data_IF_048175415663
#
_entry.id   IF_048175415663
#
_cell.length_a   1.000
_cell.length_b   1.000
_cell.length_c   1.000
_cell.angle_alpha   90.00
_cell.angle_beta   90.00
_cell.angle_gamma   90.00
#
_symmetry.space_group_name_H-M   'P 1'
#
loop_
_entity.id
_entity.type
_entity.pdbx_description
1 polymer ?
#
# COMPACT_ATOMS: atom_id res chain seq x y z
N UNK A 1 -16.62 -23.37 -1.52
CA UNK A 1 -16.92 -22.90 -2.61
C UNK A 1 -16.90 -24.10 -3.90
N UNK A 2 -15.98 -24.52 -3.94
CA UNK A 2 -15.24 -25.43 -4.99
C UNK A 2 -15.91 -26.98 -4.55
N UNK A 3 -15.67 -27.22 -3.21
CA UNK A 3 -16.45 -28.44 -2.37
C UNK A 3 -18.07 -28.61 -2.67
N UNK A 4 -18.83 -27.24 -2.70
CA UNK A 4 -19.94 -27.38 -2.42
C UNK A 4 -20.52 -27.15 -4.04
N UNK A 5 -19.76 -27.48 -5.21
CA UNK A 5 -20.52 -27.60 -6.58
C UNK A 5 -20.40 -26.32 -7.00
N UNK A 6 -20.07 -25.16 -6.55
CA UNK A 6 -20.50 -23.65 -6.49
C UNK A 6 -19.62 -23.15 -8.00
N UNK A 7 -20.54 -22.73 -9.00
CA UNK A 7 -19.33 -21.92 -10.11
C UNK A 7 -19.14 -20.76 -9.90
N UNK A 8 -18.58 -20.29 -9.05
CA UNK A 8 -17.94 -18.69 -8.37
C UNK A 8 -18.12 -17.85 -9.49
N UNK A 9 -17.85 -18.04 -11.26
CA UNK A 9 -17.74 -16.87 -12.27
C UNK A 9 -18.96 -16.86 -13.22
N UNK A 10 -20.25 -17.68 -12.60
CA UNK A 10 -21.89 -17.51 -12.72
C UNK A 10 -22.44 -16.98 -11.54
N UNK A 11 -21.52 -16.49 -10.52
CA UNK A 11 -22.76 -15.73 -9.43
C UNK A 11 -23.30 -14.27 -9.73
N UNK A 12 -23.71 -13.72 -9.16
CA UNK A 12 -24.30 -12.93 -9.90
C UNK A 12 -24.20 -11.76 -8.24
N UNK A 13 -22.90 -10.46 -8.28
CA UNK A 13 -22.84 -9.82 -7.45
C UNK A 13 -23.57 -9.57 -6.36
N UNK A 14 -23.31 -9.35 -5.18
CA UNK A 14 -24.20 -8.83 -3.99
C UNK A 14 -23.20 -7.93 -3.08
N UNK A 15 -24.07 -7.40 -2.55
CA UNK A 15 -23.49 -6.35 -1.45
C UNK A 15 -23.11 -7.12 -0.15
N UNK A 16 -21.94 -6.33 0.45
CA UNK A 16 -21.68 -6.87 1.89
C UNK A 16 -22.44 -6.36 2.80
N UNK A 17 -22.65 -6.78 3.83
CA UNK A 17 -23.78 -6.59 4.86
C UNK A 17 -22.89 -5.62 6.02
N UNK A 18 -24.59 -4.62 5.74
CA UNK A 18 -24.32 -3.53 7.14
C UNK A 18 -24.37 -3.98 8.38
N UNK A 19 -23.48 -3.32 9.26
CA UNK A 19 -22.93 -1.70 9.18
C UNK A 19 -21.09 -2.26 8.56
N UNK A 20 -20.89 -3.06 8.53
CA UNK A 20 -19.14 -3.06 8.39
C UNK A 20 -19.05 -3.67 6.95
N UNK A 21 -19.88 -3.70 5.76
CA UNK A 21 -19.58 -3.90 4.60
C UNK A 21 -18.75 -2.42 3.47
N UNK A 22 -18.94 -1.39 3.97
CA UNK A 22 -18.43 -0.40 3.62
C UNK A 22 -16.74 -0.75 3.40
N UNK A 23 -16.34 -0.18 2.54
CA UNK A 23 -14.69 -0.49 2.19
C UNK A 23 -14.13 0.63 1.24
N UNK A 24 -13.62 1.63 1.71
CA UNK A 24 -12.74 2.36 0.59
C UNK A 24 -11.87 1.98 -0.66
N UNK A 25 -11.44 2.48 -1.68
CA UNK A 25 -10.17 2.26 -2.47
C UNK A 25 -9.01 2.35 -2.21
N UNK A 26 -9.01 2.65 -1.11
CA UNK A 26 -7.36 2.74 0.01
C UNK A 26 -7.40 1.55 0.67
N UNK A 27 -8.71 0.63 0.94
CA UNK A 27 -8.75 -0.83 1.51
C UNK A 27 -8.80 -1.71 0.37
N UNK A 28 -9.77 -1.02 -0.55
CA UNK A 28 -9.06 -2.72 -1.71
C UNK A 28 -7.94 -3.08 -2.36
N UNK A 29 -6.94 -1.87 -2.22
CA UNK A 29 -5.48 -2.29 -2.54
C UNK A 29 -4.62 -2.84 -1.36
N UNK A 30 -4.85 -3.15 -0.20
CA UNK A 30 -4.14 -4.05 1.25
C UNK A 30 -3.71 -5.05 0.86
N UNK A 31 -4.25 -5.66 -0.47
CA UNK A 31 -3.96 -7.37 -0.41
C UNK A 31 -2.68 -6.78 -1.69
N UNK A 32 -2.53 -5.97 -1.92
CA UNK A 32 -1.23 -5.78 -3.18
C UNK A 32 -0.04 -5.37 -2.13
N UNK A 33 1.05 -5.97 -3.02
CA UNK A 33 2.31 -5.62 -2.88
C UNK A 33 2.73 -3.90 -2.64
N UNK A 34 2.65 -2.96 -1.80
CA UNK A 34 2.94 -1.54 -1.58
C UNK A 34 1.02 -0.82 -1.65
N UNK A 35 0.26 -1.70 -1.53
CA UNK A 35 -1.19 -0.72 -1.51
C UNK A 35 -1.50 -0.79 0.16
N UNK A 36 -0.71 -1.21 0.85
CA UNK A 36 -0.58 -0.80 2.64
C UNK A 36 -0.16 0.55 2.47
N UNK A 37 1.12 0.73 1.93
CA UNK A 37 2.17 1.94 1.90
C UNK A 37 1.33 3.23 0.88
N UNK A 38 0.37 2.81 0.13
CA UNK A 38 -0.55 3.86 -0.95
C UNK A 38 -1.35 4.33 -0.21
N UNK A 39 -1.98 3.65 0.30
CA UNK A 39 -3.11 3.84 1.33
C UNK A 39 -2.57 4.76 2.34
N UNK A 40 -1.62 4.83 3.08
CA UNK A 40 -0.92 5.30 3.97
C UNK A 40 -0.40 6.88 3.66
N UNK A 41 -0.03 6.59 2.57
CA UNK A 41 0.31 8.50 1.72
C UNK A 41 -0.94 8.92 1.60
N UNK A 42 -1.93 8.47 0.49
CA UNK A 42 -3.19 9.40 -0.04
C UNK A 42 -3.59 9.67 1.72
N UNK A 43 -3.92 9.02 2.67
CA UNK A 43 -4.55 9.59 4.08
C UNK A 43 -3.52 10.44 4.52
N UNK A 44 -1.99 9.98 4.89
CA UNK A 44 -1.37 11.35 5.16
C UNK A 44 -1.40 12.77 4.27
N UNK A 45 -1.91 12.42 3.33
CA UNK A 45 -1.25 13.81 1.94
C UNK A 45 -2.71 14.41 2.59
N UNK A 46 -4.20 13.76 2.68
CA UNK A 46 -5.18 14.37 3.09
C UNK A 46 -4.81 15.54 4.47
N UNK A 47 -4.61 14.40 5.39
CA UNK A 47 -4.34 15.30 6.45
C UNK A 47 -3.60 16.47 7.01
N UNK A 48 -2.25 16.31 5.90
CA UNK A 48 -1.64 17.35 5.94
C UNK A 48 -1.38 18.37 4.89
N UNK A 49 -1.73 18.10 4.07
CA UNK A 49 -1.78 19.23 3.20
C UNK A 49 -3.03 19.77 3.11
N UNK A 50 -4.05 18.89 3.02
CA UNK A 50 -5.58 19.48 3.43
C UNK A 50 -6.52 19.07 2.10
N UNK A 51 -5.64 19.25 0.87
CA UNK A 51 -6.06 18.20 -0.32
C UNK A 51 -5.85 16.87 -0.91
N UNK A 52 -6.86 16.36 -1.27
CA UNK A 52 -6.59 14.67 -2.08
C UNK A 52 -5.27 15.05 -2.78
N UNK A 53 -4.70 13.69 -2.59
CA UNK A 53 -3.73 13.41 -3.36
C UNK A 53 -4.14 13.75 -4.94
N UNK A 54 -3.51 14.44 -6.36
CA UNK A 54 -4.00 15.03 -7.41
C UNK A 54 -4.40 13.37 -8.16
N UNK A 55 -3.10 12.62 -8.16
CA UNK A 55 -3.04 11.41 -8.21
C UNK A 55 -3.19 10.28 -7.47
N UNK A 56 -4.30 9.98 -8.00
CA UNK A 56 -4.69 8.89 -6.73
C UNK A 56 -3.77 7.45 -6.87
N UNK A 57 -3.35 7.55 -7.96
CA UNK A 57 -2.57 6.21 -8.21
C UNK A 57 -0.92 6.42 -7.97
N UNK A 58 -0.64 6.45 -6.77
CA UNK A 58 0.65 6.36 -6.49
C UNK A 58 1.48 4.74 -6.58
N UNK A 59 1.88 4.99 -8.52
CA UNK A 59 2.27 4.05 -9.03
C UNK A 59 3.74 3.30 -8.77
N UNK A 60 4.76 4.24 -8.13
CA UNK A 60 5.69 3.63 -7.70
C UNK A 60 5.75 3.21 -6.32
N UNK A 61 4.76 2.54 -5.39
CA UNK A 61 5.27 1.07 -5.08
C UNK A 61 4.56 0.20 -5.15
N UNK A 62 3.77 0.22 -6.60
CA UNK A 62 3.16 -1.08 -7.26
C UNK A 62 4.26 -2.09 -7.38
N UNK A 63 4.14 -3.14 -7.93
CA UNK A 63 4.78 -3.88 -8.51
C UNK A 63 6.09 -5.08 -8.22
N UNK A 64 6.28 -5.86 -8.30
CA UNK A 64 6.66 -7.01 -8.11
C UNK A 64 7.93 -7.20 -7.43
N UNK A 65 8.99 -6.06 -7.44
CA UNK A 65 10.30 -5.48 -7.10
C UNK A 65 10.41 -5.34 -5.79
N UNK A 66 11.62 -6.54 -5.21
CA UNK A 66 11.63 -6.73 -3.90
C UNK A 66 11.60 -5.96 -3.21
N UNK A 67 12.28 -4.84 -3.05
CA UNK A 67 12.54 -3.36 -2.50
C UNK A 67 12.34 -2.53 -3.44
N UNK A 68 11.49 -1.59 -2.74
CA UNK A 68 10.55 -0.18 -3.39
C UNK A 68 11.05 0.79 -2.78
N UNK A 69 12.05 2.22 -3.81
CA UNK A 69 12.13 2.99 -2.98
C UNK A 69 11.79 4.13 -3.66
N UNK A 70 11.08 5.32 -2.70
CA UNK A 70 10.44 6.50 -3.39
C UNK A 70 10.47 7.50 -2.11
N UNK A 71 9.96 8.98 -3.08
CA UNK A 71 10.38 9.97 -2.49
C UNK A 71 8.80 10.68 -2.13
N UNK A 72 7.88 10.64 -1.65
CA UNK A 72 6.68 11.60 -1.32
C UNK A 72 7.03 13.08 -0.95
N UNK A 73 6.28 14.28 -1.72
CA UNK A 73 6.69 15.82 -1.31
C UNK A 73 5.37 15.88 -0.76
N UNK A 74 5.64 16.16 0.96
CA UNK A 74 4.12 16.30 1.82
C UNK A 74 4.71 18.14 2.40
N UNK A 75 4.02 19.46 1.72
CA UNK A 75 4.10 20.62 1.75
C UNK A 75 5.91 20.91 2.05
N UNK A 76 6.56 20.34 1.23
CA UNK A 76 8.16 20.66 1.55
C UNK A 76 8.55 19.60 2.28
N UNK A 77 8.12 18.87 2.70
CA UNK A 77 9.44 17.79 3.36
C UNK A 77 8.89 16.73 2.71
N UNK A 78 10.53 16.56 2.40
CA UNK A 78 10.61 15.12 1.53
C UNK A 78 10.82 14.01 2.32
N UNK A 79 9.60 13.21 2.27
CA UNK A 79 9.63 11.60 2.67
C UNK A 79 10.08 10.54 2.10
N UNK A 80 10.89 10.04 2.28
CA UNK A 80 11.42 8.63 1.47
C UNK A 80 10.87 7.50 2.38
N UNK A 81 10.17 6.79 1.50
CA UNK A 81 9.41 5.48 1.87
C UNK A 81 10.02 4.29 0.89
N UNK A 82 10.14 2.99 2.40
CA UNK A 82 10.59 1.51 1.55
C UNK A 82 9.26 0.87 1.18
N UNK A 83 9.25 0.16 0.79
CA UNK A 83 8.17 -1.08 0.45
C UNK A 83 9.06 -2.36 0.36
N UNK A 84 9.06 -3.15 1.19
CA UNK A 84 9.95 -4.71 1.13
C UNK A 84 8.49 -5.57 0.71
N UNK A 85 8.88 -6.34 -0.55
CA UNK A 85 8.11 -7.89 -1.19
C UNK A 85 9.02 -8.35 -0.29
N UNK A 86 8.27 -9.44 0.29
CA UNK A 86 9.04 -10.89 1.20
C UNK A 86 9.69 -10.35 1.83
N UNK A 87 9.86 -11.37 2.71
CA UNK A 87 11.25 -11.87 4.02
C UNK A 87 12.22 -11.57 4.01
N UNK A 88 12.42 -12.45 2.88
CA UNK A 88 14.07 -12.74 2.24
C UNK A 88 14.41 -11.56 2.26
N UNK A 89 13.70 -10.26 1.80
CA UNK A 89 14.18 -8.92 1.41
C UNK A 89 14.50 -8.43 2.66
N UNK A 90 13.74 -8.31 4.06
CA UNK A 90 13.81 -7.43 5.00
C UNK A 90 15.27 -7.31 5.61
N UNK A 91 16.30 -8.82 5.96
CA UNK A 91 17.63 -8.89 6.63
C UNK A 91 18.24 -7.91 5.72
N UNK A 92 18.94 -8.09 4.50
CA UNK A 92 19.50 -6.74 4.20
C UNK A 92 19.40 -5.28 4.07
N UNK A 93 17.75 -5.24 4.10
CA UNK A 93 17.26 -3.33 3.55
C UNK A 93 17.38 -3.18 5.35
N UNK A 94 17.29 -4.10 6.29
CA UNK A 94 17.25 -3.58 7.92
C UNK A 94 19.03 -3.82 7.91
N UNK A 95 20.22 -4.06 7.17
CA UNK A 95 21.06 -4.11 7.75
C UNK A 95 21.53 -2.37 7.01
N UNK A 96 21.31 -1.89 5.79
CA UNK A 96 21.35 -0.99 4.97
C UNK A 96 21.25 0.26 5.97
N UNK A 97 20.06 0.33 6.95
CA UNK A 97 19.28 0.92 7.72
C UNK A 97 20.29 1.45 8.76
N UNK A 98 20.78 0.05 9.24
CA UNK A 98 21.53 0.60 10.24
C UNK A 98 22.91 0.99 10.45
N UNK A 99 23.73 0.58 9.25
CA UNK A 99 25.02 0.74 8.31
C UNK A 99 24.38 2.62 8.43
N UNK A 100 23.46 2.66 7.59
CA UNK A 100 23.02 4.50 7.72
C UNK A 100 23.21 4.93 8.88
N UNK A 101 22.09 4.93 9.33
CA UNK A 101 21.80 5.46 11.31
C UNK A 101 23.41 5.12 11.84
N UNK A 102 24.37 4.48 11.89
CA UNK A 102 25.51 4.36 12.44
C UNK A 102 26.60 5.72 11.50
N UNK A 103 26.63 5.60 10.34
CA UNK A 103 27.33 6.70 9.25
C UNK A 103 26.82 8.15 9.76
N UNK A 104 25.70 8.56 10.12
CA UNK A 104 24.94 9.75 10.17
C UNK A 104 23.40 10.24 9.96
#
# INVERSE_FOLDING_TARGET
IRLAGIDFAKLEESEADSPIGPYSGAGTIFGATGGVMEAAVRTAYKLVVGEELGDLDYTAVRGLENVKITEVNLKGKIIRLCVIHQLSSVEPVMAEIRKARDEG
#
